data_IF_140177216885
#
_entry.id   IF_140177216885
#
_cell.length_a   1.000
_cell.length_b   1.000
_cell.length_c   1.000
_cell.angle_alpha   90.00
_cell.angle_beta   90.00
_cell.angle_gamma   90.00
#
_symmetry.space_group_name_H-M   'P 1'
#
loop_
_entity.id
_entity.type
_entity.pdbx_description
1 polymer ?
#
# COMPACT_ATOMS: atom_id res chain seq x y z
N UNK A 1 -15.33 6.55 -3.63
CA UNK A 1 -14.41 7.35 -3.76
C UNK A 1 -13.35 6.84 -5.01
N UNK A 2 -12.57 6.98 -5.91
CA UNK A 2 -11.85 6.93 -6.71
C UNK A 2 -9.88 7.30 -5.77
N UNK A 3 -9.13 6.06 -5.07
CA UNK A 3 -8.38 6.22 -4.79
C UNK A 3 -6.86 6.27 -5.78
N UNK A 4 -6.08 7.44 -5.89
CA UNK A 4 -5.07 8.02 -6.34
C UNK A 4 -4.01 7.33 -6.13
N UNK A 5 -3.33 6.80 -7.47
CA UNK A 5 -1.78 6.03 -7.55
C UNK A 5 -0.67 6.77 -7.92
N UNK A 6 0.34 6.80 -7.31
CA UNK A 6 1.82 7.17 -7.59
C UNK A 6 2.96 6.51 -7.49
N UNK A 7 4.02 6.39 -8.03
CA UNK A 7 5.25 5.61 -8.28
C UNK A 7 5.66 7.23 -7.22
N UNK A 8 6.46 6.31 -5.88
CA UNK A 8 7.49 6.97 -5.25
C UNK A 8 8.36 6.50 -4.51
N UNK A 9 9.43 6.84 -4.93
CA UNK A 9 11.04 6.01 -3.79
C UNK A 9 10.91 4.43 -4.32
N UNK A 10 10.33 4.32 -5.47
CA UNK A 10 10.73 2.44 -6.31
C UNK A 10 9.19 1.35 -5.34
N UNK A 11 8.13 2.39 -4.42
CA UNK A 11 6.98 2.07 -4.32
C UNK A 11 5.86 2.44 -5.13
N UNK A 12 4.72 1.80 -5.00
CA UNK A 12 3.58 2.00 -5.58
C UNK A 12 2.77 2.59 -4.69
N UNK A 13 2.43 3.86 -4.53
CA UNK A 13 1.52 4.04 -3.53
C UNK A 13 0.21 4.30 -3.92
N UNK A 14 -0.30 3.92 -3.18
CA UNK A 14 -1.96 4.57 -3.13
C UNK A 14 -2.54 5.19 -2.33
N UNK A 15 -3.43 6.35 -2.31
CA UNK A 15 -3.69 7.49 -1.70
C UNK A 15 -5.64 6.91 -1.70
N UNK A 16 -6.16 6.53 -0.57
CA UNK A 16 -7.67 6.91 -0.74
C UNK A 16 -7.90 7.69 0.08
N UNK A 17 -8.65 8.92 -0.31
CA UNK A 17 -9.19 9.79 0.89
C UNK A 17 -10.69 9.39 0.94
N UNK A 18 -10.34 9.90 2.63
CA UNK A 18 -11.62 10.02 3.14
C UNK A 18 -13.08 10.50 2.97
N UNK A 19 -14.33 10.17 3.41
CA UNK A 19 -14.19 9.38 4.83
C UNK A 19 -14.10 7.86 4.44
N UNK A 20 -13.57 7.29 5.62
CA UNK A 20 -13.48 6.03 5.86
C UNK A 20 -14.50 5.69 7.02
N UNK A 21 -15.37 5.02 7.17
CA UNK A 21 -16.34 4.59 7.92
C UNK A 21 -15.38 3.63 9.19
N UNK A 22 -15.37 4.23 10.20
CA UNK A 22 -15.27 3.48 11.52
C UNK A 22 -15.94 2.19 11.79
N UNK A 23 -15.05 1.45 12.29
CA UNK A 23 -15.83 -0.23 12.43
C UNK A 23 -16.65 -1.07 11.47
N UNK A 24 -15.87 -0.46 10.45
CA UNK A 24 -16.18 -1.51 8.96
C UNK A 24 -15.18 -2.08 8.26
N UNK A 25 -15.57 -3.12 7.76
CA UNK A 25 -14.43 -3.43 6.74
C UNK A 25 -14.14 -2.54 5.19
N UNK A 26 -13.31 -2.16 4.99
CA UNK A 26 -12.44 -1.42 3.77
C UNK A 26 -12.16 -1.94 2.77
N UNK A 27 -12.81 -2.13 1.83
CA UNK A 27 -11.66 -2.93 0.40
C UNK A 27 -11.08 -1.74 -0.22
N UNK A 28 -9.90 -1.80 -0.46
CA UNK A 28 -8.66 -1.14 -1.17
C UNK A 28 -9.48 -1.01 -2.80
N UNK A 29 -9.39 0.21 -3.55
CA UNK A 29 -10.06 -0.02 -5.03
C UNK A 29 -8.52 -0.76 -5.86
N UNK A 30 -9.14 -1.50 -6.89
CA UNK A 30 -7.91 -2.45 -7.85
C UNK A 30 -7.11 -1.17 -8.48
N UNK A 31 -6.26 -1.71 -8.04
CA UNK A 31 -4.84 -0.92 -8.87
C UNK A 31 -4.23 -1.60 -10.17
N UNK A 32 -4.25 -1.45 -11.08
CA UNK A 32 -3.44 -1.96 -12.48
C UNK A 32 -1.68 -1.29 -12.13
N UNK A 33 -0.85 -1.83 -12.36
CA UNK A 33 0.15 -1.80 -12.69
C UNK A 33 1.13 -2.62 -13.78
N UNK A 34 1.64 -1.42 -15.01
CA UNK A 34 2.35 -1.57 -15.64
C UNK A 34 3.97 -1.52 -15.18
N UNK A 35 4.22 -2.69 -15.38
CA UNK A 35 5.57 -2.92 -15.27
C UNK A 35 5.91 -3.69 -16.40
N UNK A 36 7.62 -3.15 -16.55
CA UNK A 36 8.40 -3.38 -17.78
C UNK A 36 9.47 -4.67 -17.15
N UNK A 37 9.46 -5.96 -18.04
CA UNK A 37 9.68 -7.12 -17.76
C UNK A 37 11.43 -7.04 -17.20
N UNK A 38 12.28 -7.54 -16.78
CA UNK A 38 13.81 -7.62 -16.41
C UNK A 38 14.10 -8.81 -17.91
N UNK A 39 15.78 -8.91 -17.47
CA UNK A 39 16.03 -10.37 -17.94
C UNK A 39 15.19 -11.44 -17.95
N UNK A 40 15.45 -12.56 -18.99
CA UNK A 40 14.87 -13.78 -18.93
C UNK A 40 15.49 -14.31 -17.70
N UNK A 41 14.79 -15.42 -17.37
CA UNK A 41 15.02 -16.34 -15.73
C UNK A 41 14.87 -15.12 -14.23
N UNK A 42 14.45 -13.92 -14.70
CA UNK A 42 14.54 -13.30 -13.52
C UNK A 42 12.84 -13.15 -13.23
N UNK A 43 12.57 -13.19 -11.82
CA UNK A 43 11.35 -12.29 -11.23
C UNK A 43 10.65 -11.16 -10.68
N UNK A 44 9.88 -10.69 -11.27
CA UNK A 44 8.73 -9.47 -10.24
C UNK A 44 7.74 -9.77 -9.72
N UNK A 45 8.64 -10.01 -8.11
CA UNK A 45 8.14 -10.20 -7.02
C UNK A 45 7.09 -8.68 -6.35
N UNK A 46 6.14 -8.56 -6.05
CA UNK A 46 5.52 -7.53 -4.94
C UNK A 46 5.34 -8.17 -4.08
N UNK A 47 5.11 -6.61 -2.72
CA UNK A 47 5.34 -7.34 -1.36
C UNK A 47 4.56 -5.91 -0.75
N UNK A 48 3.67 -5.82 0.24
CA UNK A 48 3.43 -4.61 1.02
C UNK A 48 5.01 -3.79 1.31
N UNK A 49 4.85 -2.60 1.36
CA UNK A 49 5.92 -1.94 1.44
C UNK A 49 6.47 -1.64 3.21
N UNK A 50 7.31 -0.86 3.44
CA UNK A 50 7.47 -0.84 5.01
C UNK A 50 8.44 -1.93 5.44
N UNK A 51 9.17 -1.57 6.70
CA UNK A 51 10.11 -2.08 7.21
C UNK A 51 10.31 -2.41 8.62
N UNK A 52 9.86 -0.99 9.42
CA UNK A 52 9.50 -0.49 10.59
C UNK A 52 8.17 0.62 11.25
N UNK A 53 8.01 0.84 12.04
CA UNK A 53 7.28 2.22 12.16
C UNK A 53 7.56 3.57 11.81
N UNK A 54 9.33 3.41 11.48
CA UNK A 54 9.83 4.73 10.73
C UNK A 54 9.78 4.83 9.96
N UNK A 55 9.56 3.63 9.39
CA UNK A 55 9.48 3.09 7.78
C UNK A 55 8.21 2.82 7.18
N UNK A 56 7.02 2.99 7.57
CA UNK A 56 5.56 2.35 7.37
C UNK A 56 5.59 2.11 6.12
N UNK A 57 4.63 0.79 6.20
CA UNK A 57 4.27 0.08 5.10
C UNK A 57 2.73 1.03 4.37
N UNK A 58 1.96 1.22 5.24
CA UNK A 58 0.58 1.82 5.37
C UNK A 58 0.51 3.01 6.71
N UNK A 59 -0.19 3.81 6.22
CA UNK A 59 -0.44 5.13 6.99
C UNK A 59 -2.36 5.46 6.85
N UNK A 60 -2.52 5.63 7.66
CA UNK A 60 -3.75 5.85 7.82
C UNK A 60 -4.31 6.90 9.30
N UNK A 61 -5.12 8.59 8.66
CA UNK A 61 -5.55 9.16 9.82
C UNK A 61 -6.95 8.73 10.14
N UNK A 62 -7.40 8.98 11.11
CA UNK A 62 -8.50 8.71 11.70
C UNK A 62 -8.86 10.08 11.99
N UNK A 63 -9.88 10.32 12.07
CA UNK A 63 -10.43 11.99 12.39
C UNK A 63 -11.67 11.14 13.77
N UNK A 64 -10.92 11.42 14.89
CA UNK A 64 -12.01 11.66 16.16
C UNK A 64 -12.55 12.76 16.60
N UNK A 65 -14.28 12.71 16.82
CA UNK A 65 -14.87 14.43 17.10
C UNK A 65 -14.35 14.79 18.46
N UNK A 66 -13.67 15.59 18.75
CA UNK A 66 -13.31 16.59 19.54
C UNK A 66 -11.79 16.06 19.86
N UNK A 67 -11.48 14.89 19.50
CA UNK A 67 -9.92 15.05 19.36
C UNK A 67 -8.94 15.33 17.97
N UNK A 68 -9.62 15.78 16.96
CA UNK A 68 -8.78 15.81 15.85
C UNK A 68 -8.58 14.51 15.25
N UNK A 69 -7.16 14.84 14.20
CA UNK A 69 -6.67 13.61 13.29
C UNK A 69 -5.36 13.01 14.56
N UNK A 70 -6.11 11.46 14.55
CA UNK A 70 -4.98 10.51 15.11
C UNK A 70 -3.88 9.94 13.94
N UNK A 71 -3.05 10.26 13.31
CA UNK A 71 -2.18 9.31 12.75
C UNK A 71 -1.82 8.00 13.52
N UNK A 72 -1.83 6.89 12.26
CA UNK A 72 -1.80 5.49 12.81
C UNK A 72 -0.87 5.39 11.42
N UNK A 73 0.30 4.25 12.28
CA UNK A 73 1.36 3.77 10.93
C UNK A 73 1.40 2.86 11.32
N UNK A 74 1.62 1.32 10.31
CA UNK A 74 2.02 -0.04 10.57
C UNK A 74 3.09 -0.43 8.97
N UNK A 75 3.14 -1.24 9.15
CA UNK A 75 4.12 -2.72 8.24
C UNK A 75 4.04 -3.55 8.61
N UNK A 76 4.29 -4.65 7.36
CA UNK A 76 4.00 -6.04 7.29
C UNK A 76 4.68 -6.59 8.52
N UNK A 77 5.07 -7.62 9.25
CA UNK A 77 6.09 -8.42 9.76
C UNK A 77 5.39 -9.69 10.13
N UNK A 78 5.30 -10.87 9.12
CA UNK A 78 6.72 -10.78 8.03
C UNK A 78 5.71 -10.54 6.91
N UNK A 79 6.58 -9.55 5.42
CA UNK A 79 5.85 -9.08 4.93
C UNK A 79 5.51 -10.42 4.01
N UNK A 80 4.26 -10.46 3.65
CA UNK A 80 3.52 -11.81 2.36
C UNK A 80 3.79 -10.93 1.05
N UNK A 81 4.38 -12.13 0.19
CA UNK A 81 3.85 -11.89 -0.94
C UNK A 81 2.57 -11.70 -1.83
N UNK A 82 2.53 -10.88 -2.84
CA UNK A 82 1.32 -10.48 -3.19
C UNK A 82 1.07 -11.44 -4.57
N UNK A 83 1.87 -10.98 -5.25
CA UNK A 83 2.09 -11.55 -6.49
C UNK A 83 3.66 -12.39 -7.12
N UNK A 84 3.94 -12.93 -7.69
CA UNK A 84 5.19 -13.04 -8.41
C UNK A 84 4.85 -13.12 -9.65
N UNK A 85 5.61 -12.62 -10.53
CA UNK A 85 5.54 -12.68 -12.15
C UNK A 85 7.21 -13.50 -12.56
N UNK A 86 7.31 -14.15 -13.27
CA UNK A 86 8.55 -15.01 -14.23
C UNK A 86 8.88 -14.41 -15.48
N UNK A 87 9.48 -13.96 -15.58
CA UNK A 87 10.08 -13.98 -16.66
C UNK A 87 10.82 -15.07 -17.44
N UNK A 88 10.37 -15.12 -18.57
CA UNK A 88 10.56 -16.34 -19.80
C UNK A 88 10.91 -15.87 -20.90
#
# INVERSE_FOLDING_TARGET
>A
MAGTVAISGGNVVLTVPGPIAGGTSFTPPAVTMNVTAGAAGTSITSKYAGTSYSNPGMTMTTNIAFFGGVATACYPNPSPTLTTTTVS
#
